data_IF_230068209864
#
_entry.id   IF_230068209864
#
_cell.length_a   1.000
_cell.length_b   1.000
_cell.length_c   1.000
_cell.angle_alpha   90.00
_cell.angle_beta   90.00
_cell.angle_gamma   90.00
#
_symmetry.space_group_name_H-M   'P 1'
#
loop_
_entity.id
_entity.type
_entity.pdbx_description
1 polymer ?
#
# COMPACT_ATOMS: atom_id res chain seq x y z
N UNK A 1 -16.56 -71.41 -8.71
CA UNK A 1 -16.15 -70.60 -7.44
C UNK A 1 -14.55 -70.14 -7.71
N UNK A 2 -14.08 -68.43 -8.66
CA UNK A 2 -13.23 -67.62 -8.41
C UNK A 2 -13.10 -66.15 -8.97
N UNK A 3 -14.12 -65.62 -9.44
CA UNK A 3 -13.97 -64.97 -9.61
C UNK A 3 -14.79 -63.46 -9.18
N UNK A 4 -15.19 -63.19 -7.91
CA UNK A 4 -15.26 -62.19 -6.77
C UNK A 4 -14.38 -61.65 -5.87
N UNK A 5 -13.04 -62.45 -5.64
CA UNK A 5 -12.07 -62.32 -4.83
C UNK A 5 -11.30 -61.23 -5.92
N UNK A 6 -11.08 -61.11 -7.00
CA UNK A 6 -10.09 -60.80 -8.00
C UNK A 6 -10.47 -59.53 -8.22
N UNK A 7 -11.65 -59.56 -8.77
CA UNK A 7 -12.40 -57.83 -9.04
C UNK A 7 -12.08 -56.92 -7.47
N UNK A 8 -12.04 -57.05 -6.33
CA UNK A 8 -11.83 -56.45 -5.49
C UNK A 8 -10.26 -56.27 -4.73
N UNK A 9 -9.63 -56.96 -5.61
CA UNK A 9 -8.18 -57.17 -5.25
C UNK A 9 -7.73 -55.92 -5.91
N UNK A 10 -8.44 -56.24 -7.46
CA UNK A 10 -7.47 -55.16 -8.52
C UNK A 10 -8.24 -54.00 -7.95
N UNK A 11 -9.50 -53.21 -7.78
CA UNK A 11 -10.27 -52.52 -7.56
C UNK A 11 -9.00 -51.67 -6.10
N UNK A 12 -8.49 -52.38 -4.76
CA UNK A 12 -7.56 -52.01 -3.80
C UNK A 12 -6.73 -51.53 -4.52
N UNK A 13 -5.63 -52.02 -5.03
CA UNK A 13 -4.59 -52.25 -5.74
C UNK A 13 -4.73 -50.65 -6.60
N UNK A 14 -5.62 -50.40 -7.25
CA UNK A 14 -5.67 -49.09 -8.17
C UNK A 14 -5.96 -47.90 -7.14
N UNK A 15 -6.76 -47.78 -6.10
CA UNK A 15 -6.81 -47.23 -5.10
C UNK A 15 -5.51 -46.60 -4.33
N UNK A 16 -5.05 -47.77 -4.03
CA UNK A 16 -3.74 -47.49 -3.20
C UNK A 16 -2.92 -46.68 -4.36
N UNK A 17 -2.74 -47.26 -5.50
CA UNK A 17 -1.64 -46.64 -6.50
C UNK A 17 -2.08 -44.91 -6.88
N UNK A 18 -3.26 -44.80 -6.64
CA UNK A 18 -3.95 -43.22 -6.70
C UNK A 18 -3.37 -42.34 -5.47
N UNK A 19 -3.91 -42.87 -4.53
CA UNK A 19 -3.72 -42.38 -3.02
C UNK A 19 -1.60 -41.94 -2.75
N UNK A 20 -0.92 -42.95 -3.69
CA UNK A 20 0.37 -42.97 -3.70
C UNK A 20 0.48 -41.81 -4.18
N UNK A 21 0.22 -41.42 -5.44
CA UNK A 21 0.37 -40.44 -6.34
C UNK A 21 -0.31 -39.16 -5.93
N UNK A 22 -1.26 -39.22 -4.94
CA UNK A 22 -1.61 -38.00 -4.37
C UNK A 22 -0.17 -37.75 -3.09
N UNK A 23 -0.32 -38.45 -2.30
CA UNK A 23 0.53 -38.29 -1.57
C UNK A 23 2.34 -37.98 -2.04
N UNK A 24 2.58 -38.05 -3.22
CA UNK A 24 3.97 -37.75 -3.82
C UNK A 24 3.84 -36.25 -4.44
N UNK A 25 2.65 -36.12 -5.02
CA UNK A 25 2.84 -34.71 -5.74
C UNK A 25 2.42 -33.81 -4.88
N UNK A 26 1.80 -34.23 -3.47
CA UNK A 26 1.23 -32.64 -2.44
C UNK A 26 2.08 -32.71 -1.70
N UNK A 27 3.38 -33.91 -1.56
CA UNK A 27 4.72 -33.56 -0.86
C UNK A 27 5.74 -32.97 -1.72
N UNK A 28 5.77 -33.28 -3.05
CA UNK A 28 6.71 -32.25 -3.81
C UNK A 28 5.95 -30.71 -3.87
N UNK A 29 4.84 -30.55 -4.01
CA UNK A 29 4.59 -29.07 -3.84
C UNK A 29 4.81 -28.59 -2.85
N UNK A 30 4.61 -29.35 -1.54
CA UNK A 30 4.77 -28.58 -0.09
C UNK A 30 6.74 -28.78 -0.11
N UNK A 31 7.22 -29.23 -0.32
CA UNK A 31 8.62 -28.88 -0.83
C UNK A 31 9.19 -27.96 -1.82
N UNK A 32 8.38 -27.83 -2.65
CA UNK A 32 8.86 -26.15 -3.72
C UNK A 32 8.34 -25.39 -3.37
N UNK A 33 7.12 -25.12 -2.14
CA UNK A 33 6.70 -24.49 -1.54
C UNK A 33 8.02 -23.72 -0.06
N UNK A 34 8.13 -24.90 0.32
CA UNK A 34 9.22 -24.44 1.22
C UNK A 34 10.75 -23.94 0.80
N UNK A 35 11.22 -24.13 -0.58
CA UNK A 35 12.12 -24.38 -1.56
C UNK A 35 12.09 -22.69 -2.16
N UNK A 36 10.82 -22.34 -2.40
CA UNK A 36 10.88 -20.86 -2.78
C UNK A 36 10.31 -20.02 -1.67
N UNK A 37 9.74 -20.22 -0.53
CA UNK A 37 9.67 -19.20 0.73
C UNK A 37 10.63 -18.34 0.97
N UNK A 38 12.05 -19.22 0.66
CA UNK A 38 13.11 -18.14 1.18
C UNK A 38 13.40 -16.84 0.15
N UNK A 39 12.53 -17.31 -0.83
CA UNK A 39 13.03 -16.42 -2.25
C UNK A 39 11.58 -14.87 -1.81
N UNK A 40 10.75 -15.30 -0.99
CA UNK A 40 9.95 -13.70 -1.05
C UNK A 40 10.37 -13.27 0.40
N UNK A 41 10.62 -13.64 1.52
CA UNK A 41 11.18 -12.98 2.40
C UNK A 41 12.89 -11.97 2.44
N UNK A 42 13.52 -12.03 1.42
CA UNK A 42 14.86 -11.39 1.24
C UNK A 42 14.36 -10.01 1.02
N UNK A 43 13.25 -9.75 1.15
CA UNK A 43 12.51 -7.93 1.32
C UNK A 43 12.34 -7.94 2.19
N UNK A 44 12.05 -8.52 3.51
CA UNK A 44 11.66 -8.26 5.02
C UNK A 44 12.83 -7.96 6.27
N UNK A 45 13.11 -6.32 6.25
CA UNK A 45 14.45 -6.61 7.23
C UNK A 45 14.26 -7.00 8.26
N UNK A 46 15.08 -7.95 8.91
CA UNK A 46 15.14 -8.66 10.54
C UNK A 46 15.06 -7.34 11.39
N UNK A 47 13.77 -7.15 11.86
CA UNK A 47 13.45 -6.63 13.09
C UNK A 47 14.24 -7.19 14.25
N UNK A 48 15.58 -6.27 14.73
CA UNK A 48 15.94 -6.63 15.94
C UNK A 48 14.74 -7.00 16.81
N UNK A 49 14.48 -8.29 17.44
CA UNK A 49 13.93 -8.50 18.81
C UNK A 49 14.90 -8.50 19.72
N UNK A 50 15.07 -7.62 20.32
CA UNK A 50 15.78 -7.24 21.35
C UNK A 50 15.06 -7.61 22.72
N UNK A 51 15.34 -8.91 23.37
CA UNK A 51 15.23 -9.69 24.17
C UNK A 51 15.58 -8.68 25.46
N UNK A 52 15.03 -8.43 26.54
CA UNK A 52 15.39 -7.41 27.80
C UNK A 52 15.39 -8.78 28.99
N UNK A 53 16.86 -8.92 28.91
CA UNK A 53 17.27 -9.76 30.39
C UNK A 53 17.56 -8.87 31.15
N UNK A 54 17.46 -8.77 32.48
CA UNK A 54 17.45 -8.02 33.46
C UNK A 54 18.56 -8.37 33.98
N UNK A 55 19.73 -7.65 34.31
CA UNK A 55 20.79 -7.68 35.86
C UNK A 55 21.70 -6.99 35.79
N UNK A 56 21.78 -5.90 36.68
CA UNK A 56 22.73 -5.19 37.16
C UNK A 56 23.91 -4.18 36.94
N UNK A 57 23.32 -2.93 37.29
CA UNK A 57 24.82 -2.12 37.90
C UNK A 57 25.45 -1.37 37.35
N UNK A 58 24.84 0.01 37.50
CA UNK A 58 25.71 1.55 37.48
C UNK A 58 26.83 1.57 36.82
N UNK A 59 27.09 2.40 35.96
CA UNK A 59 27.53 3.50 35.57
C UNK A 59 26.76 4.99 35.40
N UNK A 60 26.76 6.09 36.52
CA UNK A 60 26.73 7.50 36.21
C UNK A 60 25.51 7.99 35.30
N UNK A 61 24.23 8.37 36.39
CA UNK A 61 23.50 9.55 36.24
C UNK A 61 24.14 11.14 35.22
N UNK A 62 24.02 11.31 34.15
CA UNK A 62 23.82 12.36 33.55
C UNK A 62 22.25 12.77 32.73
N UNK A 63 21.66 12.51 33.01
CA UNK A 63 20.19 13.07 32.14
C UNK A 63 20.52 14.56 32.09
N UNK A 64 21.07 14.93 31.15
CA UNK A 64 21.04 16.72 30.84
C UNK A 64 19.67 16.25 29.77
N UNK A 65 18.69 16.68 30.36
CA UNK A 65 17.97 17.09 29.44
C UNK A 65 18.02 18.38 29.05
N UNK A 66 18.60 18.69 27.69
CA UNK A 66 18.76 19.73 26.85
C UNK A 66 18.63 19.16 25.53
N UNK A 67 17.05 19.75 25.07
CA UNK A 67 16.79 18.74 24.00
C UNK A 67 17.06 20.30 23.02
N UNK A 68 18.27 20.08 22.71
CA UNK A 68 18.84 21.41 21.73
C UNK A 68 18.28 21.01 20.00
N UNK A 69 17.92 21.52 19.48
CA UNK A 69 17.18 21.68 17.96
C UNK A 69 18.86 21.37 16.92
N UNK A 70 19.13 20.27 17.43
CA UNK A 70 20.01 19.91 16.44
C UNK A 70 19.49 19.64 15.23
N UNK A 71 19.52 20.36 14.34
CA UNK A 71 19.43 20.06 12.80
C UNK A 71 20.35 18.82 12.77
N UNK A 72 19.53 17.35 12.27
CA UNK A 72 20.52 16.58 12.22
C UNK A 72 20.37 16.13 10.72
N UNK A 73 21.53 16.45 10.35
CA UNK A 73 21.37 16.24 8.28
C UNK A 73 21.78 14.62 8.28
N UNK A 74 20.69 14.28 8.27
CA UNK A 74 20.11 12.73 8.00
C UNK A 74 20.22 12.69 6.19
N UNK A 75 21.21 12.19 5.85
CA UNK A 75 21.13 11.85 4.59
C UNK A 75 19.80 11.10 4.28
N UNK A 76 18.97 11.57 2.84
CA UNK A 76 17.77 11.31 1.91
C UNK A 76 16.77 12.48 1.47
N UNK A 77 17.15 13.57 2.35
CA UNK A 77 16.17 14.76 1.45
C UNK A 77 16.87 14.68 0.33
N UNK A 78 16.39 14.28 -0.41
CA UNK A 78 15.93 14.67 -2.12
C UNK A 78 15.94 16.15 -1.70
N UNK A 79 16.86 17.06 -1.83
CA UNK A 79 16.41 18.76 -2.09
C UNK A 79 16.63 18.73 -3.44
N UNK A 80 15.22 19.10 -4.01
CA UNK A 80 14.99 19.24 -5.41
C UNK A 80 15.81 20.69 -5.21
N UNK A 81 16.77 21.01 -6.26
CA UNK A 81 17.67 22.10 -6.74
C UNK A 81 16.02 23.08 -7.19
N UNK A 82 15.07 23.60 -6.42
CA UNK A 82 14.07 24.32 -7.39
C UNK A 82 15.14 25.62 -7.38
N UNK A 83 16.05 25.09 -8.39
CA UNK A 83 16.49 26.96 -9.25
C UNK A 83 15.49 26.90 -9.83
N UNK A 84 14.93 28.34 -9.65
CA UNK A 84 14.36 29.08 -10.23
C UNK A 84 14.09 29.48 -12.36
N UNK A 85 13.11 28.45 -12.15
CA UNK A 85 12.18 28.31 -13.55
C UNK A 85 11.04 27.39 -13.36
N UNK A 86 10.05 28.38 -13.05
CA UNK A 86 8.82 28.40 -14.19
C UNK A 86 8.27 27.00 -14.05
N UNK A 87 8.07 26.19 -12.77
CA UNK A 87 7.35 24.51 -12.97
C UNK A 87 6.80 24.40 -12.14
N UNK A 88 5.40 24.42 -11.57
CA UNK A 88 5.23 23.42 -10.69
C UNK A 88 5.50 21.89 -10.60
N UNK A 89 5.28 21.27 -9.98
CA UNK A 89 5.52 19.34 -9.70
C UNK A 89 4.63 19.21 -9.21
N UNK A 90 4.45 17.47 -9.49
CA UNK A 90 4.13 16.53 -8.86
C UNK A 90 4.10 16.91 -7.36
N UNK A 91 5.14 17.23 -6.61
CA UNK A 91 5.28 17.05 -5.37
C UNK A 91 4.59 18.50 -4.76
N UNK A 92 3.83 19.54 -5.88
CA UNK A 92 3.20 20.84 -5.02
C UNK A 92 1.71 20.26 -5.12
N UNK A 93 1.43 19.12 -5.08
CA UNK A 93 0.10 18.48 -4.95
C UNK A 93 0.18 17.23 -3.78
N UNK A 94 -0.49 17.71 -2.68
CA UNK A 94 -0.51 16.71 -1.42
C UNK A 94 -1.92 16.21 -1.27
N UNK A 95 -1.49 14.84 -0.94
CA UNK A 95 -2.62 13.56 -0.95
C UNK A 95 -2.71 13.10 0.13
N UNK A 96 -3.76 13.57 1.35
CA UNK A 96 -3.91 13.06 2.61
C UNK A 96 -5.11 12.16 2.94
N UNK A 97 -5.15 11.27 3.46
CA UNK A 97 -6.32 10.29 3.42
C UNK A 97 -6.18 9.64 5.27
N UNK A 98 -7.04 9.47 5.43
CA UNK A 98 -7.67 9.17 6.85
C UNK A 98 -9.01 8.48 7.33
N UNK A 99 -9.24 7.23 7.68
CA UNK A 99 -10.56 6.86 9.01
C UNK A 99 -11.50 7.80 8.89
N UNK A 100 -12.84 7.99 8.51
CA UNK A 100 -13.72 8.30 9.22
C UNK A 100 -14.72 6.90 9.69
N UNK A 101 -16.14 7.71 9.76
CA UNK A 101 -17.29 7.04 9.87
C UNK A 101 -17.66 6.35 9.35
N UNK A 102 -17.47 4.57 9.30
CA UNK A 102 -17.96 4.05 8.33
C UNK A 102 -19.75 3.85 8.07
N UNK A 103 -19.82 3.37 6.99
CA UNK A 103 -21.62 3.36 6.40
C UNK A 103 -22.18 2.41 6.86
N UNK A 104 -23.62 2.66 7.17
CA UNK A 104 -24.38 2.25 8.25
C UNK A 104 -24.30 0.50 8.07
N UNK A 105 -23.62 0.39 6.86
CA UNK A 105 -23.31 -1.53 6.64
C UNK A 105 -22.02 -1.95 7.30
N UNK A 106 -21.67 -1.48 7.80
CA UNK A 106 -20.29 -1.29 8.75
C UNK A 106 -18.90 -1.43 7.39
N UNK A 107 -19.14 -0.63 6.47
CA UNK A 107 -17.84 -0.86 5.13
C UNK A 107 -17.11 0.08 6.12
N UNK A 108 -15.90 0.08 6.10
CA UNK A 108 -14.67 1.25 6.37
C UNK A 108 -14.86 2.37 5.56
N UNK A 109 -14.89 3.57 5.82
CA UNK A 109 -14.72 4.95 4.77
C UNK A 109 -14.25 5.63 5.07
N UNK A 110 -13.07 6.18 4.24
CA UNK A 110 -11.49 7.10 4.03
C UNK A 110 -12.14 8.15 3.64
N UNK A 111 -11.37 9.22 4.12
CA UNK A 111 -11.76 10.83 3.85
C UNK A 111 -10.20 10.76 2.84
N UNK A 112 -10.48 11.41 1.81
CA UNK A 112 -9.58 11.80 0.71
C UNK A 112 -8.76 13.13 1.07
N UNK A 113 -8.31 14.27 0.94
CA UNK A 113 -8.05 15.59 0.93
C UNK A 113 -6.77 15.95 -0.15
N UNK A 114 -7.12 16.36 -0.93
CA UNK A 114 -5.87 16.60 -2.24
C UNK A 114 -5.93 18.18 -1.92
N UNK A 115 -4.87 18.64 -2.08
CA UNK A 115 -4.00 20.02 -1.97
C UNK A 115 -3.25 20.61 -2.68
N UNK A 116 -3.33 21.73 -3.19
CA UNK A 116 -1.91 22.58 -3.89
C UNK A 116 -1.61 23.14 -2.68
N UNK A 117 -0.56 22.93 -2.77
CA UNK A 117 0.21 23.58 -1.84
C UNK A 117 1.96 24.19 -2.79
N UNK A 118 1.55 24.42 -4.13
CA UNK A 118 2.60 24.77 -4.84
C UNK A 118 2.98 26.56 -4.24
N UNK A 119 4.55 26.11 -3.73
CA UNK A 119 5.13 27.83 -2.94
C UNK A 119 5.54 28.77 -3.59
N UNK A 120 5.32 28.43 -5.07
CA UNK A 120 5.05 29.92 -6.06
C UNK A 120 4.13 30.40 -6.41
N UNK A 121 2.79 29.62 -5.62
CA UNK A 121 1.30 30.37 -5.72
C UNK A 121 0.61 30.06 -7.54
N UNK A 122 0.67 28.91 -7.73
CA UNK A 122 0.96 28.54 -8.78
C UNK A 122 -0.42 27.53 -8.68
N UNK A 123 -1.15 27.78 -10.31
CA UNK A 123 -2.46 27.22 -9.96
C UNK A 123 -2.21 25.97 -10.95
N UNK A 124 -2.77 24.44 -10.61
CA UNK A 124 -2.14 22.99 -10.89
C UNK A 124 -3.34 22.83 -11.79
N UNK A 125 -3.87 22.03 -12.79
CA UNK A 125 -4.43 21.63 -13.74
C UNK A 125 -4.46 19.85 -14.21
N UNK A 126 -4.88 19.60 -14.85
CA UNK A 126 -4.93 17.83 -15.24
C UNK A 126 -4.01 17.43 -14.28
N UNK A 127 -4.78 16.98 -13.27
CA UNK A 127 -4.16 16.36 -12.24
C UNK A 127 -4.49 14.65 -12.07
N UNK A 128 -3.68 13.88 -12.63
CA UNK A 128 -4.25 12.50 -12.48
C UNK A 128 -3.74 11.92 -11.48
N UNK A 129 -4.09 10.84 -10.79
CA UNK A 129 -3.83 9.91 -9.50
C UNK A 129 -3.47 8.54 -9.71
N UNK A 130 -2.45 7.80 -9.94
CA UNK A 130 -2.49 6.81 -9.82
C UNK A 130 -3.03 6.01 -8.45
N UNK A 131 -4.03 5.56 -9.08
CA UNK A 131 -5.06 4.62 -8.14
C UNK A 131 -5.58 2.74 -8.48
N UNK A 132 -4.84 2.50 -8.87
CA UNK A 132 -5.13 0.77 -9.34
C UNK A 132 -6.34 0.47 -9.90
N UNK A 133 -6.73 -0.52 -8.69
CA UNK A 133 -8.15 -0.61 -9.28
C UNK A 133 -9.34 0.00 -8.24
N UNK A 134 -9.25 1.44 -8.13
CA UNK A 134 -10.22 1.77 -7.28
C UNK A 134 -11.21 1.65 -7.75
N UNK A 135 -12.53 1.52 -6.02
CA UNK A 135 -13.94 1.52 -6.02
C UNK A 135 -14.14 1.72 -5.06
N UNK A 136 -15.24 2.36 -5.26
CA UNK A 136 -16.30 2.34 -3.58
C UNK A 136 -17.43 2.51 -3.27
N UNK A 137 -18.08 1.64 -2.57
CA UNK A 137 -19.59 1.37 -1.98
C UNK A 137 -20.27 2.67 -2.18
N UNK A 138 -19.84 3.58 -1.99
CA UNK A 138 -20.33 5.07 -1.49
C UNK A 138 -20.25 6.03 -3.11
N UNK A 139 -21.16 6.78 -3.20
CA UNK A 139 -20.98 7.42 -4.95
C UNK A 139 -20.14 8.25 -4.12
N UNK A 140 -19.38 8.83 -5.11
CA UNK A 140 -18.32 9.88 -5.68
C UNK A 140 -18.66 10.83 -6.44
N UNK A 141 -18.72 12.09 -6.02
CA UNK A 141 -19.54 13.40 -7.28
C UNK A 141 -17.75 12.92 -8.21
N UNK A 142 -18.66 12.74 -9.63
CA UNK A 142 -17.58 12.56 -10.52
C UNK A 142 -16.61 13.96 -11.60
N UNK A 143 -17.22 14.90 -10.79
CA UNK A 143 -16.92 16.31 -11.34
C UNK A 143 -15.71 16.50 -10.35
N UNK A 144 -15.38 15.92 -9.09
CA UNK A 144 -14.63 16.28 -8.00
C UNK A 144 -12.91 15.04 -7.96
N UNK A 145 -13.79 13.36 -8.31
CA UNK A 145 -12.87 12.58 -8.63
C UNK A 145 -13.73 11.00 -9.43
N UNK A 146 -12.77 10.93 -10.26
CA UNK A 146 -13.16 9.93 -11.59
C UNK A 146 -12.02 9.44 -11.44
N UNK A 147 -12.17 8.07 -12.05
CA UNK A 147 -11.51 6.88 -12.32
C UNK A 147 -12.07 6.74 -14.18
N UNK A 148 -10.68 7.23 -14.92
CA UNK A 148 -10.83 6.98 -16.52
C UNK A 148 -10.63 5.50 -17.01
N UNK A 149 -9.63 4.63 -16.11
CA UNK A 149 -9.01 3.43 -16.31
C UNK A 149 -8.28 2.60 -15.37
N UNK A 150 -7.77 1.97 -15.76
CA UNK A 150 -6.86 1.13 -14.51
C UNK A 150 -5.57 2.62 -14.22
N UNK A 151 -5.75 2.43 -12.98
CA UNK A 151 -4.45 2.96 -12.19
C UNK A 151 -4.45 4.48 -12.59
N UNK A 152 -5.14 4.74 -13.28
CA UNK A 152 -5.59 6.19 -13.86
C UNK A 152 -6.92 6.82 -13.53
N UNK A 153 -7.08 7.80 -12.86
CA UNK A 153 -7.71 8.79 -11.91
C UNK A 153 -7.96 10.05 -12.32
N UNK A 154 -8.83 10.87 -12.61
CA UNK A 154 -8.77 12.33 -12.78
C UNK A 154 -9.62 13.33 -11.36
N UNK A 155 -8.25 14.43 -11.03
CA UNK A 155 -8.79 15.27 -10.18
C UNK A 155 -9.80 16.48 -10.86
N UNK A 156 -10.91 16.94 -9.99
CA UNK A 156 -11.25 18.08 -10.36
C UNK A 156 -11.66 18.68 -11.51
N UNK A 157 -12.43 17.27 -11.80
CA UNK A 157 -12.74 16.96 -13.68
C UNK A 157 -11.43 17.81 -14.97
N UNK A 158 -10.04 17.55 -14.11
CA UNK A 158 -9.28 18.49 -15.16
C UNK A 158 -8.90 20.08 -14.80
N UNK A 159 -9.88 20.77 -14.27
CA UNK A 159 -9.84 22.29 -14.07
C UNK A 159 -8.85 22.42 -13.14
N UNK A 160 -7.73 24.00 -12.92
CA UNK A 160 -6.90 24.15 -11.80
C UNK A 160 -7.83 23.88 -10.86
N UNK A 161 -6.93 23.17 -9.77
CA UNK A 161 -6.97 23.56 -8.52
C UNK A 161 -6.17 24.81 -7.95
N UNK A 162 -6.90 25.46 -7.53
CA UNK A 162 -6.05 26.73 -7.09
C UNK A 162 -4.90 26.69 -6.01
N UNK A 163 -4.08 27.57 -5.76
CA UNK A 163 -3.04 27.44 -4.57
C UNK A 163 -3.97 27.95 -3.14
N UNK A 164 -3.51 26.91 -2.38
CA UNK A 164 -3.79 26.51 -1.26
C UNK A 164 -5.31 26.11 -0.94
N UNK A 165 -5.81 25.80 -2.49
CA UNK A 165 -7.17 25.09 -2.60
C UNK A 165 -7.13 23.44 -1.91
N UNK A 166 -8.50 22.90 -1.29
CA UNK A 166 -8.03 21.86 -0.80
C UNK A 166 -9.68 21.23 -1.69
N UNK A 167 -9.33 19.88 -2.00
CA UNK A 167 -10.75 19.30 -2.79
C UNK A 167 -10.64 18.12 -1.73
N UNK A 168 -11.62 18.11 -1.42
CA UNK A 168 -12.55 16.68 -0.39
C UNK A 168 -13.49 16.02 -0.72
N UNK A 169 -13.27 14.34 -0.44
CA UNK A 169 -14.43 13.11 -1.04
C UNK A 169 -14.30 11.92 -0.12
N UNK A 170 -15.25 11.52 -0.03
CA UNK A 170 -15.28 10.16 0.91
C UNK A 170 -15.28 9.10 -0.13
N UNK A 171 -14.53 7.76 -0.02
CA UNK A 171 -14.77 6.66 -0.54
C UNK A 171 -14.86 5.51 0.64
N UNK A 172 -15.72 4.29 0.15
CA UNK A 172 -16.00 3.20 0.71
C UNK A 172 -15.22 1.83 0.31
N UNK A 173 -14.33 1.50 1.42
CA UNK A 173 -14.05 -0.01 0.68
C UNK A 173 -13.44 -0.73 2.09
N UNK A 174 -12.89 -2.45 1.54
CA UNK A 174 -12.32 -2.91 2.73
C UNK A 174 -11.19 -2.49 3.25
N UNK A 175 -10.35 -1.74 2.31
CA UNK A 175 -8.91 -1.14 2.87
C UNK A 175 -8.54 0.24 2.13
N UNK A 176 -7.46 0.82 2.05
CA UNK A 176 -7.14 2.16 1.67
C UNK A 176 -6.96 1.89 0.67
N UNK A 177 -6.85 2.68 -0.40
CA UNK A 177 -6.00 2.76 -1.66
C UNK A 177 -4.59 3.45 -1.71
N UNK A 178 -3.55 3.19 -2.53
CA UNK A 178 -2.19 3.86 -2.33
C UNK A 178 -2.42 4.87 -3.06
N UNK A 179 -2.87 6.09 -2.78
CA UNK A 179 -3.42 7.46 -3.55
C UNK A 179 -1.77 8.22 -4.10
N UNK A 180 -1.66 8.13 -4.90
CA UNK A 180 -0.28 8.96 -5.23
C UNK A 180 -0.63 9.80 -6.77
N UNK A 181 0.61 10.77 -6.98
CA UNK A 181 0.07 11.84 -8.14
C UNK A 181 0.95 11.25 -8.85
N UNK A 182 0.57 11.21 -10.25
CA UNK A 182 1.18 11.34 -11.85
C UNK A 182 1.53 11.51 -12.42
N UNK A 183 1.42 12.33 -12.61
CA UNK A 183 0.94 13.67 -13.71
C UNK A 183 -0.03 15.14 -13.21
N UNK A 184 0.89 15.98 -13.31
CA UNK A 184 0.28 17.45 -13.22
C UNK A 184 0.14 18.40 -14.22
N UNK A 185 -0.48 19.45 -14.71
CA UNK A 185 0.01 20.76 -15.82
C UNK A 185 -0.18 21.86 -15.10
N UNK A 186 0.86 22.71 -15.15
CA UNK A 186 1.04 24.15 -14.74
C UNK A 186 0.18 24.85 -15.46
N UNK A 187 -0.68 25.71 -14.89
CA UNK A 187 -1.50 26.85 -15.61
C UNK A 187 -0.53 28.18 -15.53
#
# INVERSE_FOLDING_TARGET
>A
MRDSSFSSSFSKLQILTVLALAATTLSLFFHVVVLMSPLLLSGVRRSSFILFDNENSTTLITALHRKLLLHHDAAGMKETNRMWGERCSKEDIEVSQGPTAPLPSGIPTYTVEIMNVCFTGCDISGIHLSCGWFSSAHLINPNIFKRLGYDDCLVNDGKPLLYGSILSFQYANTYPYPLSVSTVVCV
#
